data_IF_662747914949
#
_entry.id   IF_662747914949
#
_cell.length_a   1.000
_cell.length_b   1.000
_cell.length_c   1.000
_cell.angle_alpha   90.00
_cell.angle_beta   90.00
_cell.angle_gamma   90.00
#
_symmetry.space_group_name_H-M   'P 1'
#
loop_
_entity.id
_entity.type
_entity.pdbx_description
1 polymer ?
#
# COMPACT_ATOMS: atom_id res chain seq x y z
N UNK A 1 -14.16 -5.17 -18.37
CA UNK A 1 -14.94 -4.62 -17.56
C UNK A 1 -14.76 -3.73 -16.44
N UNK A 2 -13.75 -3.97 -15.22
CA UNK A 2 -13.90 -2.64 -14.73
C UNK A 2 -13.17 -1.20 -14.95
N UNK A 3 -12.74 -1.66 -15.75
CA UNK A 3 -12.25 -0.65 -16.90
C UNK A 3 -13.57 0.37 -17.57
N UNK A 4 -15.16 -0.33 -18.13
CA UNK A 4 -15.64 0.32 -18.19
C UNK A 4 -16.66 1.02 -16.95
N UNK A 5 -16.39 1.20 -15.86
CA UNK A 5 -16.75 1.40 -14.52
C UNK A 5 -15.89 2.63 -14.21
N UNK A 6 -14.92 2.96 -15.08
CA UNK A 6 -13.65 4.17 -14.61
C UNK A 6 -12.43 3.56 -14.24
N UNK A 7 -12.06 2.50 -13.80
CA UNK A 7 -11.24 1.81 -12.96
C UNK A 7 -10.04 2.22 -13.64
N UNK A 8 -8.73 2.82 -13.41
CA UNK A 8 -7.64 2.40 -14.60
C UNK A 8 -6.75 2.02 -13.48
N UNK A 9 -6.21 1.62 -12.31
CA UNK A 9 -5.26 1.35 -11.43
C UNK A 9 -5.64 -0.22 -10.51
N UNK A 10 -5.10 -1.20 -10.59
CA UNK A 10 -5.40 -2.44 -9.53
C UNK A 10 -3.91 -2.01 -8.75
N UNK A 11 -4.46 -2.83 -7.93
CA UNK A 11 -2.85 -2.89 -6.28
C UNK A 11 -3.32 -4.23 -6.62
N UNK A 12 -2.71 -4.69 -6.74
CA UNK A 12 -2.57 -6.06 -5.66
C UNK A 12 -1.84 -6.64 -4.61
N UNK A 13 -2.51 -7.33 -3.87
CA UNK A 13 -2.09 -7.20 -2.69
C UNK A 13 -2.60 -8.72 -1.66
N UNK A 14 -3.04 -8.86 -0.28
CA UNK A 14 -3.48 -9.81 0.02
C UNK A 14 -2.85 -10.05 1.27
N UNK A 15 -2.45 -11.42 1.98
CA UNK A 15 -0.95 -11.76 2.68
C UNK A 15 0.00 -10.91 2.10
N UNK A 16 0.65 -12.22 1.64
CA UNK A 16 1.94 -11.91 0.61
C UNK A 16 1.57 -12.81 -0.56
N UNK A 17 1.79 -11.41 -1.64
CA UNK A 17 1.05 -12.41 -3.08
C UNK A 17 1.97 -12.79 -4.06
N UNK A 18 3.29 -13.14 -3.65
CA UNK A 18 4.08 -13.91 -3.96
C UNK A 18 4.08 -14.94 -3.51
N UNK A 19 3.14 -15.74 -2.50
CA UNK A 19 3.14 -16.93 -2.37
C UNK A 19 1.76 -17.29 -3.34
N UNK A 20 1.58 -16.80 -4.34
CA UNK A 20 0.11 -17.30 -5.07
C UNK A 20 1.36 -17.83 -6.44
N UNK A 21 0.62 -19.23 -6.82
CA UNK A 21 2.01 -19.68 -8.35
C UNK A 21 1.42 -19.14 -9.44
N UNK A 22 0.38 -18.46 -9.58
CA UNK A 22 -0.31 -17.74 -10.72
C UNK A 22 0.06 -16.40 -10.89
N UNK A 23 0.45 -15.79 -9.92
CA UNK A 23 0.55 -14.17 -9.83
C UNK A 23 0.76 -13.91 -11.31
N UNK A 24 1.95 -13.95 -12.04
CA UNK A 24 2.04 -13.63 -13.12
C UNK A 24 1.13 -13.64 -14.19
N UNK A 25 0.44 -14.54 -14.04
CA UNK A 25 -0.60 -14.51 -14.96
C UNK A 25 -2.04 -13.70 -14.96
N UNK A 26 -2.32 -13.38 -13.47
CA UNK A 26 -3.18 -12.96 -12.89
C UNK A 26 -2.63 -11.58 -13.63
N UNK A 27 -1.40 -10.29 -13.08
CA UNK A 27 -0.58 -9.31 -13.58
C UNK A 27 -0.91 -9.59 -14.99
N UNK A 28 -0.54 -10.32 -16.26
CA UNK A 28 -0.43 -10.50 -17.37
C UNK A 28 -1.53 -9.87 -17.95
N UNK A 29 -2.87 -10.55 -16.95
CA UNK A 29 -3.77 -10.35 -17.71
C UNK A 29 -4.66 -9.19 -17.49
N UNK A 30 -4.43 -8.53 -16.25
CA UNK A 30 -4.97 -7.10 -15.93
C UNK A 30 -3.75 -6.29 -17.06
N UNK A 31 -2.96 -6.30 -16.80
CA UNK A 31 -1.85 -5.33 -17.90
C UNK A 31 -2.05 -5.41 -19.46
N UNK A 32 -2.64 -6.66 -19.39
CA UNK A 32 -2.97 -6.78 -21.50
C UNK A 32 -4.94 -5.69 -21.25
N UNK A 33 -5.16 -5.08 -20.50
CA UNK A 33 -6.48 -4.05 -20.62
C UNK A 33 -5.98 -2.88 -20.52
N UNK A 34 -4.24 -2.54 -20.73
CA UNK A 34 -4.15 -1.13 -20.57
C UNK A 34 -4.03 -0.31 -18.85
N UNK A 35 -4.29 -1.05 -17.75
CA UNK A 35 -4.35 -0.73 -16.39
C UNK A 35 -3.26 -0.46 -16.51
N UNK A 36 -2.96 0.37 -14.89
CA UNK A 36 -2.19 0.15 -14.73
C UNK A 36 -1.80 -1.05 -13.35
N UNK A 37 -0.91 -1.60 -13.29
CA UNK A 37 -1.14 -2.74 -12.15
C UNK A 37 0.46 -2.50 -11.25
N UNK A 38 0.27 -2.43 -9.98
CA UNK A 38 1.30 -2.33 -9.00
C UNK A 38 0.93 -3.41 -8.10
N UNK A 39 2.24 -4.07 -7.67
CA UNK A 39 2.12 -5.33 -6.35
C UNK A 39 2.12 -4.63 -5.33
N UNK A 40 2.23 -5.03 -4.05
CA UNK A 40 2.29 -4.75 -2.80
C UNK A 40 3.14 -6.17 -1.87
N UNK A 41 4.37 -6.16 -1.87
CA UNK A 41 4.59 -7.20 -0.86
C UNK A 41 5.56 -6.90 -0.02
N UNK A 42 5.52 -7.93 1.16
CA UNK A 42 6.91 -7.80 1.28
C UNK A 42 8.46 -8.09 1.23
N UNK A 43 8.83 -8.03 -0.43
CA UNK A 43 9.63 -7.93 -0.45
C UNK A 43 10.48 -9.23 -0.98
N UNK A 44 10.32 -10.45 0.21
CA UNK A 44 11.63 -11.54 0.67
C UNK A 44 11.36 -12.47 -0.40
N UNK A 45 10.08 -12.69 -1.23
CA UNK A 45 9.96 -13.58 -2.87
C UNK A 45 10.88 -12.48 -3.66
N UNK A 46 10.75 -11.70 -3.80
CA UNK A 46 10.97 -10.89 -5.35
C UNK A 46 11.60 -10.96 -5.56
N UNK A 47 13.21 -11.52 -5.28
CA UNK A 47 13.85 -12.10 -6.10
C UNK A 47 13.76 -13.47 -7.53
N UNK A 48 13.15 -13.93 -6.65
CA UNK A 48 12.46 -15.13 -7.16
C UNK A 48 11.50 -14.82 -8.45
N UNK A 49 11.31 -13.81 -8.11
CA UNK A 49 9.99 -13.77 -9.02
C UNK A 49 9.73 -12.22 -10.28
N UNK A 50 10.93 -11.48 -9.82
CA UNK A 50 11.17 -10.54 -10.49
C UNK A 50 10.77 -10.42 -11.36
N UNK A 51 11.68 -11.20 -12.54
CA UNK A 51 11.67 -11.67 -14.40
C UNK A 51 10.28 -12.13 -14.75
N UNK A 52 9.39 -12.63 -13.65
CA UNK A 52 8.32 -13.29 -14.11
C UNK A 52 7.53 -12.21 -14.38
N UNK A 53 7.44 -11.73 -13.00
CA UNK A 53 5.93 -10.03 -12.84
C UNK A 53 6.79 -8.84 -13.93
N UNK A 54 8.21 -8.85 -14.28
CA UNK A 54 8.45 -8.17 -15.23
C UNK A 54 8.04 -8.22 -17.10
N UNK A 55 8.09 -9.52 -17.34
CA UNK A 55 7.75 -9.99 -18.44
C UNK A 55 6.37 -10.01 -18.37
N UNK A 56 5.42 -10.27 -17.23
CA UNK A 56 3.64 -10.37 -16.90
C UNK A 56 3.48 -8.73 -17.11
N UNK A 57 4.82 -7.47 -17.54
CA UNK A 57 4.36 -6.12 -17.72
C UNK A 57 3.69 -5.49 -16.58
N UNK A 58 3.99 -5.92 -15.03
CA UNK A 58 4.51 -5.02 -13.50
C UNK A 58 5.47 -3.91 -13.77
N UNK A 59 4.75 -2.48 -13.84
CA UNK A 59 5.73 -1.34 -13.83
C UNK A 59 5.91 -0.86 -12.30
N UNK A 60 5.14 -1.41 -11.57
CA UNK A 60 5.42 -0.66 -9.91
C UNK A 60 5.15 -2.00 -9.00
N UNK A 61 6.26 -1.14 -8.29
CA UNK A 61 5.79 -2.13 -6.52
C UNK A 61 6.27 -1.47 -5.28
N UNK A 62 5.40 -1.10 -4.68
CA UNK A 62 5.40 -1.07 -2.86
C UNK A 62 6.10 -2.28 -2.31
N UNK A 63 6.94 -2.06 -1.52
CA UNK A 63 7.75 -3.10 -0.54
C UNK A 63 7.53 -2.77 1.17
N UNK A 64 6.69 -3.25 1.97
CA UNK A 64 6.78 -3.56 3.10
C UNK A 64 7.80 -3.55 3.81
N UNK A 65 8.66 -2.17 4.16
CA UNK A 65 9.62 -1.84 5.01
C UNK A 65 9.61 -1.07 5.94
N UNK A 66 9.32 -1.67 7.30
CA UNK A 66 9.04 -0.70 8.66
C UNK A 66 10.22 -0.13 9.36
N UNK A 67 11.83 -1.01 8.88
CA UNK A 67 13.18 -0.40 9.54
C UNK A 67 13.78 -1.02 8.54
N UNK A 68 14.82 0.09 8.93
CA UNK A 68 15.95 -0.13 7.95
C UNK A 68 17.38 -0.74 8.66
N UNK A 69 16.96 -1.26 9.74
CA UNK A 69 18.02 -2.08 10.78
C UNK A 69 17.58 -3.39 10.59
N UNK A 70 18.58 -4.37 10.02
CA UNK A 70 18.59 -5.75 10.27
C UNK A 70 18.22 -6.49 11.49
N UNK A 71 18.28 -5.97 12.57
CA UNK A 71 17.76 -6.48 13.66
C UNK A 71 16.79 -6.32 14.37
N UNK A 72 16.28 -4.75 14.59
CA UNK A 72 14.75 -4.31 14.26
C UNK A 72 14.16 -5.00 13.31
N UNK A 73 14.15 -5.05 12.13
CA UNK A 73 13.24 -5.66 11.16
C UNK A 73 13.41 -7.56 11.42
N UNK A 74 14.14 -7.96 11.85
CA UNK A 74 13.90 -9.48 12.35
C UNK A 74 12.98 -10.08 13.56
N UNK A 75 13.09 -8.57 14.64
CA UNK A 75 12.38 -8.57 15.57
C UNK A 75 10.99 -8.35 15.23
N UNK A 76 10.31 -7.67 14.25
CA UNK A 76 9.76 -7.16 14.12
C UNK A 76 8.38 -8.26 12.81
N UNK A 77 9.56 -8.58 11.90
CA UNK A 77 9.04 -9.85 11.22
C UNK A 77 8.98 -10.98 11.69
N UNK A 78 10.03 -11.20 12.77
CA UNK A 78 9.85 -12.64 12.86
C UNK A 78 10.21 -13.83 12.59
N UNK A 79 11.68 -13.19 11.73
CA UNK A 79 12.62 -14.00 10.45
C UNK A 79 13.67 -13.30 11.07
N UNK A 80 15.11 -14.46 10.81
CA UNK A 80 16.28 -14.11 10.80
C UNK A 80 16.97 -12.91 10.08
N UNK A 81 17.72 -12.26 10.68
CA UNK A 81 18.26 -10.72 9.91
C UNK A 81 19.33 -11.06 8.33
N UNK A 82 19.17 -12.16 8.15
CA UNK A 82 19.21 -12.55 7.48
C UNK A 82 18.81 -12.53 6.01
N UNK A 83 17.02 -12.83 6.48
CA UNK A 83 16.02 -11.97 5.68
C UNK A 83 15.82 -10.84 4.99
N UNK A 84 16.43 -9.69 5.88
CA UNK A 84 16.45 -8.34 5.12
C UNK A 84 17.29 -8.26 4.05
N UNK A 85 18.48 -8.90 4.15
CA UNK A 85 19.51 -8.96 3.24
C UNK A 85 19.09 -8.94 1.66
N UNK A 86 18.26 -10.87 2.24
CA UNK A 86 16.98 -11.10 0.50
C UNK A 86 15.90 -9.99 0.02
N UNK A 87 15.54 -9.26 1.13
CA UNK A 87 14.48 -8.02 0.77
C UNK A 87 15.29 -6.87 0.11
N UNK A 88 16.86 -6.51 0.60
CA UNK A 88 17.00 -5.79 0.24
C UNK A 88 17.69 -6.04 -1.61
N UNK A 89 18.57 -7.16 -1.62
CA UNK A 89 18.73 -7.52 -3.05
C UNK A 89 17.85 -7.69 -4.32
N UNK A 90 16.47 -8.24 -3.90
CA UNK A 90 15.08 -8.11 -4.16
C UNK A 90 14.89 -6.68 -5.03
N UNK A 91 15.51 -5.82 -4.04
CA UNK A 91 14.99 -4.67 -4.34
C UNK A 91 16.24 -3.53 -5.15
N UNK A 92 17.29 -4.24 -4.82
CA UNK A 92 18.26 -3.81 -5.67
C UNK A 92 18.10 -4.20 -7.09
N UNK A 93 17.76 -5.97 -7.40
CA UNK A 93 17.62 -5.96 -8.99
C UNK A 93 15.97 -5.31 -9.45
N UNK A 94 15.16 -5.74 -8.69
CA UNK A 94 14.01 -4.40 -9.14
C UNK A 94 14.15 -3.02 -10.02
N UNK A 95 14.91 -2.00 -8.76
CA UNK A 95 15.26 -1.17 -9.35
C UNK A 95 16.58 -1.33 -10.35
N UNK A 96 16.93 -1.74 -10.90
CA UNK A 96 18.60 -2.04 -11.83
C UNK A 96 17.16 -2.73 -13.29
N UNK A 97 16.05 -3.35 -12.78
CA UNK A 97 14.93 -3.62 -14.46
C UNK A 97 14.79 -2.39 -13.85
N UNK A 98 14.55 -1.10 -13.98
CA UNK A 98 13.68 0.25 -14.07
C UNK A 98 11.91 -0.15 -13.54
N UNK A 99 11.81 -0.79 -12.93
CA UNK A 99 10.47 -0.94 -12.20
C UNK A 99 10.55 0.08 -11.02
N UNK A 100 9.46 1.21 -11.11
CA UNK A 100 9.13 1.95 -10.27
C UNK A 100 8.87 1.34 -8.05
N UNK A 101 9.64 2.01 -7.74
CA UNK A 101 9.98 1.77 -6.19
C UNK A 101 9.24 2.67 -5.18
N UNK A 102 8.57 1.81 -4.15
CA UNK A 102 8.14 2.69 -3.27
C UNK A 102 8.25 1.67 -2.04
N UNK A 103 8.69 2.46 -1.11
CA UNK A 103 9.04 1.85 0.71
C UNK A 103 7.43 1.89 1.35
N UNK A 104 7.11 1.55 2.12
CA UNK A 104 5.81 1.50 2.66
C UNK A 104 6.24 0.77 4.35
N UNK A 105 6.20 2.04 4.94
CA UNK A 105 6.09 1.97 6.58
C UNK A 105 5.10 2.31 7.54
N UNK A 106 4.67 1.44 7.93
CA UNK A 106 3.49 1.89 9.25
C UNK A 106 3.65 2.34 10.38
N UNK A 107 4.05 3.79 10.98
CA UNK A 107 4.29 4.30 11.95
C UNK A 107 4.18 3.36 13.12
N UNK A 108 4.71 3.23 14.02
CA UNK A 108 4.56 2.21 15.47
C UNK A 108 5.98 2.83 16.27
N UNK A 109 4.93 2.87 17.44
CA UNK A 109 5.63 3.68 18.45
C UNK A 109 7.36 3.09 19.19
N UNK A 110 8.17 3.41 19.45
CA UNK A 110 8.86 2.60 19.88
C UNK A 110 9.88 1.44 18.59
N UNK A 111 9.28 1.48 17.65
CA UNK A 111 9.78 0.86 16.08
C UNK A 111 10.49 1.44 15.48
N UNK A 112 9.85 2.54 14.69
CA UNK A 112 10.22 3.52 13.92
C UNK A 112 9.93 4.97 13.57
N UNK A 113 9.07 5.73 15.11
CA UNK A 113 9.31 6.93 15.72
C UNK A 113 10.60 7.85 16.57
N UNK A 114 11.32 6.76 16.13
CA UNK A 114 12.73 7.20 16.32
C UNK A 114 13.58 8.44 15.18
N UNK A 115 14.72 8.93 15.64
CA UNK A 115 15.37 10.11 14.68
C UNK A 115 16.20 9.06 13.48
N UNK A 116 16.85 8.02 14.22
CA UNK A 116 17.90 6.85 13.40
C UNK A 116 16.72 6.39 12.59
N UNK A 117 15.48 5.59 12.82
CA UNK A 117 14.58 4.62 12.35
C UNK A 117 14.59 5.66 11.16
N UNK A 118 13.51 6.93 11.12
CA UNK A 118 13.52 7.35 10.10
C UNK A 118 14.20 7.69 9.18
N UNK A 119 15.15 8.18 9.40
CA UNK A 119 16.77 8.03 8.35
C UNK A 119 16.89 7.38 7.82
N UNK A 120 17.64 6.01 8.96
CA UNK A 120 17.73 5.12 7.90
C UNK A 120 16.98 4.30 6.96
N UNK A 121 15.22 4.91 6.87
CA UNK A 121 14.58 4.46 6.35
C UNK A 121 14.53 5.16 4.73
N UNK A 122 14.71 6.64 4.96
CA UNK A 122 14.80 7.98 3.89
C UNK A 122 16.17 7.30 3.10
N UNK A 123 17.37 6.93 3.93
CA UNK A 123 18.67 6.56 3.48
C UNK A 123 18.57 5.57 2.04
N UNK A 124 17.51 4.56 3.18
CA UNK A 124 17.05 3.33 1.94
C UNK A 124 16.56 3.32 0.55
N UNK A 125 15.40 4.47 0.84
CA UNK A 125 14.82 4.89 -0.17
C UNK A 125 15.31 5.80 -0.91
N UNK A 126 16.40 6.73 -0.65
CA UNK A 126 17.13 7.14 -1.58
C UNK A 126 18.34 6.82 -2.44
N UNK A 127 19.17 5.56 -1.87
CA UNK A 127 19.98 4.51 -2.27
C UNK A 127 19.10 3.42 -3.34
N UNK A 128 17.96 3.41 -3.65
CA UNK A 128 17.54 2.84 -4.10
C UNK A 128 16.50 3.58 -5.75
N UNK A 129 16.67 5.10 -4.87
CA UNK A 129 15.65 5.83 -5.90
C UNK A 129 14.27 5.56 -6.13
N UNK A 130 13.81 4.97 -4.29
CA UNK A 130 12.45 4.81 -4.54
C UNK A 130 11.79 6.28 -3.57
N UNK A 131 10.49 5.94 -3.84
CA UNK A 131 9.33 6.81 -2.85
C UNK A 131 9.32 6.21 -1.74
N UNK A 132 9.01 6.83 -0.58
CA UNK A 132 8.67 6.32 1.23
C UNK A 132 7.20 7.15 1.06
N UNK A 133 6.41 6.22 2.00
CA UNK A 133 5.25 6.17 2.15
C UNK A 133 4.91 5.71 4.36
N UNK A 134 4.94 7.03 5.06
CA UNK A 134 4.76 6.52 6.09
C UNK A 134 3.33 6.58 6.17
N UNK A 135 2.79 5.63 6.68
CA UNK A 135 1.33 5.23 6.89
C UNK A 135 0.58 4.66 8.40
N UNK A 136 0.18 5.95 8.36
CA UNK A 136 -0.67 5.38 10.31
C UNK A 136 -0.95 4.59 10.81
N UNK A 137 -0.53 4.17 11.61
CA UNK A 137 -1.71 2.59 12.20
C UNK A 137 -3.10 2.56 12.60
N UNK A 138 -3.69 1.96 11.48
CA UNK A 138 -5.65 1.84 11.72
C UNK A 138 -6.13 0.71 13.12
N UNK A 139 -6.94 0.54 13.72
CA UNK A 139 -7.41 -0.14 14.56
C UNK A 139 -8.12 -1.22 13.37
N UNK A 140 -7.40 -1.71 12.23
CA UNK A 140 -8.22 -2.65 11.71
C UNK A 140 -7.85 -4.08 11.55
N UNK A 141 -8.41 -5.11 11.36
CA UNK A 141 -7.72 -6.37 10.77
C UNK A 141 -6.60 -7.28 12.17
N UNK A 142 -5.26 -6.97 11.25
CA UNK A 142 -4.49 -7.57 12.41
C UNK A 142 -3.81 -6.11 13.35
N UNK A 143 -4.15 -4.98 13.11
CA UNK A 143 -3.77 -3.51 13.76
C UNK A 143 -4.91 -3.39 15.17
N UNK A 144 -5.40 -4.18 14.87
CA UNK A 144 -6.69 -3.57 16.29
C UNK A 144 -5.93 -4.39 17.64
N UNK A 145 -4.92 -5.46 17.55
CA UNK A 145 -4.15 -6.28 18.10
C UNK A 145 -2.85 -5.44 19.19
N UNK A 146 -2.59 -4.57 18.41
CA UNK A 146 -1.08 -3.80 18.36
C UNK A 146 -1.45 -2.54 18.76
N UNK A 147 -2.89 -1.89 18.44
CA UNK A 147 -2.99 -0.06 18.48
C UNK A 147 -2.93 0.26 19.56
N UNK A 148 -3.37 -0.52 20.60
CA UNK A 148 -3.13 0.86 21.81
C UNK A 148 -1.28 1.12 22.73
N UNK A 149 -0.41 -0.22 21.71
CA UNK A 149 0.79 -0.44 22.30
C UNK A 149 1.97 0.83 21.18
N UNK A 150 1.11 0.43 20.14
CA UNK A 150 2.42 1.10 19.15
C UNK A 150 1.91 1.95 18.49
N UNK A 151 0.60 2.99 18.69
CA UNK A 151 -0.21 3.89 17.78
C UNK A 151 0.37 5.20 18.57
N UNK A 152 0.85 5.93 17.47
CA UNK A 152 1.69 6.89 16.67
C UNK A 152 0.74 7.72 16.00
N UNK A 153 0.20 9.23 16.35
CA UNK A 153 -0.10 9.95 14.77
C UNK A 153 1.17 9.93 14.03
N UNK A 154 0.84 10.21 12.92
CA UNK A 154 1.77 10.05 11.87
C UNK A 154 2.63 11.83 11.74
N UNK A 155 2.36 12.40 12.32
CA UNK A 155 2.83 13.88 12.78
C UNK A 155 3.96 13.42 13.82
N UNK A 156 4.83 12.57 14.20
CA UNK A 156 5.76 12.09 15.05
C UNK A 156 6.80 12.37 14.05
N UNK A 157 6.36 11.80 12.97
CA UNK A 157 7.32 11.26 11.97
C UNK A 157 7.41 12.41 10.94
N UNK A 158 6.83 13.51 11.11
CA UNK A 158 6.83 14.56 10.07
C UNK A 158 8.05 15.67 11.09
N UNK A 159 7.66 15.65 12.39
CA UNK A 159 8.88 16.90 13.18
C UNK A 159 10.23 15.84 12.62
N UNK A 160 10.20 14.96 12.92
CA UNK A 160 11.95 13.98 12.46
C UNK A 160 12.44 14.63 11.04
N UNK A 161 11.13 14.35 10.27
CA UNK A 161 11.25 14.64 8.78
C UNK A 161 11.19 16.60 8.60
N UNK A 162 11.01 17.21 9.48
CA UNK A 162 11.74 18.43 8.99
C UNK A 162 12.76 19.00 9.99
N UNK A 163 13.25 18.68 10.85
CA UNK A 163 14.82 18.50 11.56
C UNK A 163 15.58 17.54 10.46
N UNK A 164 15.31 16.69 9.83
CA UNK A 164 16.25 16.37 8.94
C UNK A 164 16.20 16.76 7.56
N UNK A 165 16.00 18.21 7.32
CA UNK A 165 15.91 19.60 6.17
C UNK A 165 14.43 18.72 5.17
N UNK A 166 13.38 18.43 5.95
CA UNK A 166 12.18 18.30 4.87
C UNK A 166 11.28 19.32 4.68
N UNK A 167 10.94 19.55 3.42
CA UNK A 167 10.06 20.87 3.23
C UNK A 167 8.67 19.89 2.38
N UNK A 168 7.57 19.97 2.39
CA UNK A 168 6.15 20.27 2.13
C UNK A 168 6.44 20.79 0.61
N UNK A 169 6.23 19.89 0.01
CA UNK A 169 6.36 20.06 -1.60
C UNK A 169 4.64 19.99 -2.09
N UNK A 170 3.24 19.84 -1.49
CA UNK A 170 2.24 19.96 -1.75
C UNK A 170 1.47 18.86 -1.42
N UNK A 171 0.14 18.35 -2.06
CA UNK A 171 -0.28 17.46 -1.66
C UNK A 171 -1.18 16.58 -2.99
N UNK A 172 -0.95 15.17 -2.48
CA UNK A 172 -1.46 13.87 -3.47
C UNK A 172 -2.95 14.21 -3.51
N UNK A 173 -4.11 15.00 -4.18
CA UNK A 173 -5.53 15.06 -3.92
C UNK A 173 -5.95 14.41 -5.12
N UNK A 174 -5.45 13.63 -5.76
CA UNK A 174 -6.29 12.47 -6.85
C UNK A 174 -6.21 11.18 -5.58
N UNK A 175 -5.46 10.91 -4.51
CA UNK A 175 -5.41 9.99 -3.94
C UNK A 175 -5.83 9.88 -2.33
N UNK A 176 -6.49 10.29 -2.11
CA UNK A 176 -7.01 10.35 -0.26
C UNK A 176 -6.19 11.75 0.49
N UNK A 177 -5.75 13.11 -0.42
CA UNK A 177 -5.72 14.38 0.16
C UNK A 177 -4.00 13.66 0.95
N UNK A 178 -3.39 13.42 0.53
CA UNK A 178 -1.88 12.80 0.86
C UNK A 178 -1.40 13.78 1.02
N UNK A 179 -0.17 14.44 2.53
CA UNK A 179 0.85 14.91 2.01
C UNK A 179 1.96 14.74 1.82
N UNK A 180 2.36 15.54 0.87
CA UNK A 180 3.87 15.38 0.15
C UNK A 180 4.81 16.27 0.57
N UNK A 181 6.48 15.74 1.33
CA UNK A 181 7.51 15.97 1.68
C UNK A 181 8.56 15.72 0.34
N UNK A 182 9.82 16.02 0.35
CA UNK A 182 10.78 16.40 0.12
C UNK A 182 12.06 16.41 1.16
N UNK A 183 12.95 15.24 1.08
CA UNK A 183 13.96 15.26 2.03
C UNK A 183 15.39 14.47 1.42
N UNK A 184 15.97 14.99 0.78
CA UNK A 184 17.25 14.06 0.39
C UNK A 184 17.04 13.55 -0.92
N UNK A 185 16.07 14.47 -1.90
CA UNK A 185 15.94 13.85 -3.23
C UNK A 185 14.87 12.81 -2.88
N UNK A 186 14.28 12.08 -1.58
CA UNK A 186 13.34 10.99 -1.67
C UNK A 186 11.92 12.31 -1.74
N UNK A 187 11.03 11.32 -2.29
CA UNK A 187 9.28 11.87 -2.09
C UNK A 187 9.21 10.89 -0.91
N UNK A 188 8.48 11.76 0.06
CA UNK A 188 8.04 11.17 1.47
C UNK A 188 6.28 11.64 1.30
N UNK A 189 5.32 10.33 1.01
CA UNK A 189 3.71 10.81 1.21
C UNK A 189 3.37 10.33 2.61
N UNK A 190 2.52 10.93 3.42
CA UNK A 190 1.89 10.40 4.40
C UNK A 190 0.71 9.86 4.34
N UNK A 191 0.19 8.92 4.93
CA UNK A 191 -1.40 8.56 5.05
C UNK A 191 -2.01 8.29 6.20
N UNK A 192 -2.57 9.55 6.28
CA UNK A 192 -3.45 9.62 7.34
C UNK A 192 -4.96 8.98 7.30
N UNK A 193 -4.73 8.04 7.71
CA UNK A 193 -5.66 6.84 7.31
C UNK A 193 -6.81 6.68 8.30
N UNK A 194 -6.40 7.39 9.45
CA UNK A 194 -7.27 6.53 10.82
C UNK A 194 -7.97 8.45 11.02
N UNK A 195 -9.08 7.71 11.90
CA UNK A 195 -10.12 9.26 12.05
C UNK A 195 -9.71 10.74 11.37
N UNK A 196 -9.46 10.92 9.81
CA UNK A 196 -9.54 11.50 9.10
C UNK A 196 -10.60 11.90 7.75
N UNK A 197 -11.20 13.00 8.23
CA UNK A 197 -12.82 12.81 7.26
C UNK A 197 -11.66 13.52 5.99
N UNK A 198 -10.71 14.16 6.15
CA UNK A 198 -10.29 14.50 4.76
C UNK A 198 -9.79 13.65 3.66
N UNK A 199 -9.26 12.61 4.41
CA UNK A 199 -8.77 11.58 3.87
C UNK A 199 -9.69 10.62 2.83
N UNK A 200 -11.02 10.82 3.82
CA UNK A 200 -12.15 9.54 3.74
C UNK A 200 -12.42 10.48 2.07
N UNK A 201 -12.83 11.79 2.25
CA UNK A 201 -13.13 12.60 0.97
C UNK A 201 -12.40 12.39 0.03
N UNK A 202 -11.46 12.33 -0.27
CA UNK A 202 -10.84 12.35 -1.38
C UNK A 202 -10.77 10.44 -2.00
N UNK A 203 -11.60 9.61 -1.09
CA UNK A 203 -10.77 8.10 -1.26
C UNK A 203 -11.44 7.68 -2.68
N UNK A 204 -11.29 7.10 -3.61
CA UNK A 204 -11.84 6.37 -4.90
C UNK A 204 -11.53 4.73 -4.61
N UNK A 205 -10.93 4.41 -3.18
CA UNK A 205 -10.42 3.02 -3.62
C UNK A 205 -11.76 2.31 -2.98
N UNK A 206 -12.12 0.75 -3.99
CA UNK A 206 -12.48 -0.30 -3.58
C UNK A 206 -11.93 -1.65 -3.47
N UNK A 207 -12.12 -2.53 -2.92
CA UNK A 207 -11.17 -3.67 -2.80
C UNK A 207 -12.19 -4.86 -2.67
N UNK A 208 -11.35 -6.09 -3.82
CA UNK A 208 -11.93 -7.43 -4.13
C UNK A 208 -11.12 -7.96 -2.68
N UNK A 209 -11.96 -8.90 -1.97
CA UNK A 209 -11.21 -9.85 -1.12
C UNK A 209 -10.73 -11.16 -1.73
N UNK A 210 -9.87 -11.92 -0.75
CA UNK A 210 -9.45 -13.32 -1.76
C UNK A 210 -11.03 -14.10 -1.43
N UNK A 211 -11.72 -13.94 -0.70
CA UNK A 211 -12.83 -14.95 -1.11
C UNK A 211 -13.68 -14.14 -2.44
N UNK A 212 -14.02 -13.78 -2.83
CA UNK A 212 -14.20 -13.08 -3.98
C UNK A 212 -15.75 -11.69 -3.85
N UNK A 213 -15.69 -11.07 -2.32
CA UNK A 213 -16.64 -10.21 -1.84
C UNK A 213 -15.94 -8.65 -1.59
N UNK A 214 -16.80 -7.73 -2.65
CA UNK A 214 -16.50 -6.74 -3.11
C UNK A 214 -16.20 -5.67 -1.19
N UNK A 215 -15.74 -4.97 -0.77
CA UNK A 215 -15.55 -4.14 -0.04
C UNK A 215 -15.48 -1.98 -1.06
N UNK A 216 -16.01 -1.84 -0.36
CA UNK A 216 -16.13 -0.65 -0.61
C UNK A 216 -14.94 0.67 -0.08
N UNK A 217 -15.17 0.25 0.95
CA UNK A 217 -14.18 0.61 2.30
C UNK A 217 -13.57 -0.21 2.84
N UNK A 218 -12.01 -0.12 3.51
CA UNK A 218 -10.82 -1.03 4.24
C UNK A 218 -11.81 -1.18 5.54
N UNK A 219 -12.73 -0.55 5.76
CA UNK A 219 -13.17 -0.41 7.56
C UNK A 219 -14.87 -0.83 7.61
N UNK A 220 -15.21 -0.81 6.00
CA UNK A 220 -16.80 -1.61 6.32
C UNK A 220 -16.42 -3.01 6.10
N UNK A 221 -17.58 -3.81 6.24
CA UNK A 221 -18.02 -5.19 5.51
C UNK A 221 -17.96 -5.08 4.50
N UNK A 222 -17.84 -6.49 3.54
CA UNK A 222 -18.45 -6.39 1.71
C UNK A 222 -19.65 -5.80 1.49
N UNK A 223 -19.42 -5.42 0.50
CA UNK A 223 -20.70 -5.00 0.31
C UNK A 223 -21.50 -5.87 -0.61
N UNK A 224 -20.92 -6.77 -1.54
CA UNK A 224 -21.54 -7.84 -2.02
C UNK A 224 -20.60 -9.53 -2.35
N UNK A 225 -21.15 -10.16 -2.35
CA UNK A 225 -20.25 -11.46 -2.95
C UNK A 225 -20.52 -11.29 -4.49
N UNK A 226 -19.10 -11.45 -5.09
CA UNK A 226 -19.10 -11.09 -6.65
C UNK A 226 -18.66 -13.15 -7.30
N UNK A 227 -18.26 -13.57 -6.25
CA UNK A 227 -17.96 -15.11 -6.30
C UNK A 227 -19.04 -15.75 -7.42
N UNK A 228 -20.78 -15.94 -7.05
CA UNK A 228 -21.22 -16.38 -7.85
C UNK A 228 -21.24 -16.00 -9.50
N UNK A 229 -21.86 -14.51 -9.48
CA UNK A 229 -21.34 -13.73 -11.44
C UNK A 229 -20.08 -14.27 -11.66
N UNK A 230 -18.83 -14.48 -11.02
CA UNK A 230 -17.20 -14.80 -11.50
C UNK A 230 -17.48 -16.61 -12.03
N UNK A 231 -18.29 -17.07 -11.48
CA UNK A 231 -18.74 -18.61 -11.68
C UNK A 231 -19.47 -18.90 -12.68
N UNK A 232 -19.94 -18.13 -13.17
CA UNK A 232 -20.94 -18.16 -14.25
C UNK A 232 -20.44 -17.32 -15.03
N UNK A 233 -19.61 -16.12 -15.25
CA UNK A 233 -19.19 -15.71 -16.11
C UNK A 233 -20.18 -14.47 -16.40
N UNK A 234 -21.02 -14.12 -15.55
CA UNK A 234 -22.05 -13.18 -16.24
C UNK A 234 -21.60 -12.11 -15.67
N UNK A 235 -21.06 -11.53 -17.23
CA UNK A 235 -20.36 -9.64 -16.81
C UNK A 235 -21.44 -8.89 -16.29
N UNK A 236 -22.57 -8.88 -17.02
CA UNK A 236 -23.69 -8.00 -16.61
C UNK A 236 -23.81 -8.11 -15.26
N UNK A 237 -24.42 -8.68 -15.06
CA UNK A 237 -24.14 -9.28 -13.13
C UNK A 237 -23.17 -8.55 -12.56
N UNK A 238 -22.10 -9.00 -12.49
CA UNK A 238 -21.23 -8.39 -11.63
C UNK A 238 -21.11 -7.27 -12.04
N UNK A 239 -21.24 -6.40 -13.21
CA UNK A 239 -21.22 -5.00 -13.48
C UNK A 239 -22.85 -4.46 -12.41
N UNK A 240 -23.49 -5.08 -12.33
CA UNK A 240 -24.57 -4.30 -11.65
C UNK A 240 -24.64 -4.25 -10.22
N UNK A 241 -24.26 -5.44 -9.74
CA UNK A 241 -23.70 -5.99 -8.61
C UNK A 241 -22.42 -4.79 -8.31
N UNK A 242 -21.99 -4.62 -8.70
CA UNK A 242 -20.29 -3.33 -8.16
C UNK A 242 -21.18 -1.99 -8.26
N UNK A 243 -21.95 -1.62 -9.03
CA UNK A 243 -23.02 -0.55 -9.07
C UNK A 243 -23.82 0.07 -8.12
N UNK A 244 -24.36 -1.18 -7.59
CA UNK A 244 -25.10 -1.40 -6.47
C UNK A 244 -24.54 -1.24 -4.64
N UNK A 245 -23.20 -1.77 -4.89
CA UNK A 245 -22.28 -1.72 -4.36
C UNK A 245 -21.64 0.04 -3.98
N UNK A 246 -21.53 0.31 -5.13
CA UNK A 246 -20.85 1.61 -5.04
C UNK A 246 -21.80 2.79 -4.46
N UNK A 247 -23.09 2.39 -4.98
CA UNK A 247 -24.10 3.29 -4.60
C UNK A 247 -24.53 3.70 -3.43
N UNK A 248 -24.34 3.01 -2.69
CA UNK A 248 -24.33 2.84 -0.77
C UNK A 248 -22.81 3.05 -0.45
N UNK A 249 -21.52 3.27 -1.23
CA UNK A 249 -20.59 4.16 -0.52
C UNK A 249 -20.71 5.04 0.02
N UNK A 250 -20.43 5.21 1.81
CA UNK A 250 -20.12 6.38 2.78
C UNK A 250 -18.62 6.67 2.66
N UNK A 251 -18.11 7.70 3.24
CA UNK A 251 -16.93 7.80 4.10
C UNK A 251 -16.95 6.96 5.06
N UNK A 252 -16.00 6.63 6.25
CA UNK A 252 -16.01 6.10 6.77
C UNK A 252 -16.18 6.95 8.36
N UNK A 253 -14.94 8.09 7.79
CA UNK A 253 -14.83 9.29 8.87
C UNK A 253 -15.65 10.51 7.96
N UNK A 254 -16.63 11.50 9.04
CA UNK A 254 -17.08 11.99 7.89
C UNK A 254 -16.83 13.56 8.52
N UNK A 255 -17.01 14.85 7.70
CA UNK A 255 -17.07 15.53 8.43
C UNK A 255 -17.92 16.38 8.50
N UNK A 256 -18.48 15.95 10.26
CA UNK A 256 -19.55 16.59 10.68
C UNK A 256 -19.45 18.18 10.53
N UNK A 257 -20.42 19.00 10.32
CA UNK A 257 -20.99 19.74 10.49
C UNK A 257 -21.42 20.20 11.53
N UNK A 258 -20.68 21.66 12.40
CA UNK A 258 -20.96 22.29 13.54
C UNK A 258 -22.91 22.58 13.11
N UNK A 259 -23.56 21.83 13.76
CA UNK A 259 -25.15 21.76 13.79
C UNK A 259 -24.43 23.14 14.79
#
# INVERSE_FOLDING_TARGET
MFKSLGVSDFKITGGEPLLRSDIDLVISNIAKSGAVVTLTTNGYLLRRWIDKLQAAGLRRINVSVHVADPEKYSKIAGVPPSAFREVLRGLVETRNRGILLKLNAVVMRGVNTDRESVKGLIRLAASLGASLQFIELMPNGSGVKIFDNYYEPVETVVSIINELGGRPVGMRRELHNRPLYVVAGVTIELIKNFNNPTFCSGCTTMRLTSDGKLKTCIYAEPAVDLLPYIKTRDVEGLVYAVRQALAKREPKFKLYSSS
#
